data_IF_583253101927
#
_entry.id   IF_583253101927
#
_cell.length_a   1.000
_cell.length_b   1.000
_cell.length_c   1.000
_cell.angle_alpha   90.00
_cell.angle_beta   90.00
_cell.angle_gamma   90.00
#
_symmetry.space_group_name_H-M   'P 1'
#
loop_
_entity.id
_entity.type
_entity.pdbx_description
1 polymer ?
#
# COMPACT_ATOMS: atom_id res chain seq x y z
N UNK A 1 9.62 -11.09 21.45
CA UNK A 1 9.96 -11.22 20.11
C UNK A 1 10.95 -12.19 19.87
N UNK A 2 10.72 -13.34 18.66
CA UNK A 2 11.34 -14.25 18.17
C UNK A 2 12.94 -13.18 17.45
N UNK A 3 14.21 -13.49 18.16
CA UNK A 3 15.45 -12.79 17.42
C UNK A 3 15.08 -13.06 15.79
N UNK A 4 14.87 -13.95 15.25
CA UNK A 4 14.86 -13.83 13.34
C UNK A 4 13.51 -12.84 13.39
N UNK A 5 12.68 -12.54 13.81
CA UNK A 5 11.35 -11.64 13.89
C UNK A 5 11.97 -9.78 14.22
N UNK A 6 12.88 -9.76 15.10
CA UNK A 6 13.65 -8.24 15.52
C UNK A 6 14.59 -8.35 14.61
N UNK A 7 15.40 -9.16 13.89
CA UNK A 7 16.29 -8.80 12.71
C UNK A 7 15.22 -8.54 11.08
N UNK A 8 14.02 -9.51 11.06
CA UNK A 8 13.61 -9.14 9.72
C UNK A 8 12.71 -7.85 10.26
N UNK A 9 11.68 -6.85 11.35
CA UNK A 9 11.60 -5.95 11.45
C UNK A 9 12.35 -4.61 11.01
N UNK A 10 13.65 -4.88 11.83
CA UNK A 10 14.87 -4.32 11.81
C UNK A 10 15.29 -3.44 10.41
N UNK A 11 15.17 -4.94 9.42
CA UNK A 11 15.82 -4.97 7.84
C UNK A 11 14.24 -4.42 7.25
N UNK A 12 13.28 -4.19 7.37
CA UNK A 12 12.14 -3.95 7.10
C UNK A 12 12.59 -2.45 7.20
N UNK A 13 12.12 -1.79 8.15
CA UNK A 13 12.73 -0.68 8.39
C UNK A 13 13.62 0.09 7.61
N UNK A 14 14.75 -0.64 7.55
CA UNK A 14 16.27 0.12 6.83
C UNK A 14 15.55 0.22 5.48
N UNK A 15 14.95 -1.00 5.16
CA UNK A 15 14.56 -0.82 3.39
C UNK A 15 13.86 0.81 3.07
N UNK A 16 12.67 0.58 4.22
CA UNK A 16 11.66 1.67 3.98
C UNK A 16 12.29 2.69 4.45
N UNK A 17 13.15 3.16 5.32
CA UNK A 17 13.74 4.38 5.66
C UNK A 17 15.13 5.04 4.50
N UNK A 18 15.22 3.67 3.92
CA UNK A 18 16.24 3.77 2.88
C UNK A 18 15.62 4.22 1.59
N UNK A 19 14.32 3.95 1.41
CA UNK A 19 13.39 3.97 -0.06
C UNK A 19 12.70 5.07 0.12
N UNK A 20 12.14 5.77 1.22
CA UNK A 20 11.75 7.25 1.41
C UNK A 20 13.01 8.22 1.13
N UNK A 21 14.14 7.86 2.09
CA UNK A 21 15.21 8.83 1.51
C UNK A 21 15.65 9.00 -0.05
N UNK A 22 15.78 7.40 -0.55
CA UNK A 22 16.01 7.98 -2.06
C UNK A 22 14.96 8.39 -2.91
N UNK A 23 13.59 8.57 -2.40
CA UNK A 23 12.45 9.17 -3.14
C UNK A 23 12.34 10.29 -3.05
N UNK A 24 12.64 11.13 -1.63
CA UNK A 24 13.08 12.26 -1.30
C UNK A 24 14.09 13.07 -2.33
N UNK A 25 15.23 12.41 -2.18
CA UNK A 25 16.69 12.84 -3.43
C UNK A 25 15.99 13.14 -4.69
N UNK A 26 15.18 12.31 -5.14
CA UNK A 26 14.71 11.68 -6.54
C UNK A 26 13.37 12.63 -6.73
N UNK A 27 12.46 13.37 -5.91
CA UNK A 27 11.55 14.43 -6.46
C UNK A 27 12.32 15.31 -6.22
N UNK A 28 13.34 16.00 -5.30
CA UNK A 28 13.88 17.43 -5.38
C UNK A 28 14.87 17.53 -6.83
N UNK A 29 15.66 16.41 -6.83
CA UNK A 29 16.06 16.47 -8.68
C UNK A 29 15.22 16.41 -9.54
N UNK A 30 14.51 16.02 -9.89
CA UNK A 30 13.34 16.18 -10.07
C UNK A 30 12.72 17.63 -10.63
N UNK A 31 12.26 18.26 -9.48
CA UNK A 31 11.55 19.45 -9.68
C UNK A 31 12.50 20.58 -9.30
N UNK A 32 14.10 20.42 -9.47
CA UNK A 32 14.97 21.03 -9.48
C UNK A 32 14.99 21.79 -8.48
N UNK A 33 14.76 21.36 -7.57
CA UNK A 33 14.70 22.02 -5.93
C UNK A 33 15.97 21.70 -5.13
N UNK A 34 16.37 22.06 -4.25
CA UNK A 34 18.02 22.09 -3.83
C UNK A 34 17.50 20.64 -2.80
N UNK A 35 18.39 19.96 -2.54
CA UNK A 35 18.56 18.96 -2.20
C UNK A 35 18.22 18.94 -0.42
N UNK A 36 17.48 18.03 -0.07
CA UNK A 36 16.52 18.49 1.16
C UNK A 36 17.67 18.38 2.27
N UNK A 37 17.97 18.97 2.74
CA UNK A 37 19.25 19.55 4.24
C UNK A 37 19.11 18.35 5.16
N UNK A 38 20.08 17.21 5.01
CA UNK A 38 20.28 16.44 5.92
C UNK A 38 19.66 16.26 7.79
N UNK A 39 19.61 17.45 8.18
CA UNK A 39 19.04 18.03 9.55
C UNK A 39 17.50 17.57 9.57
N UNK A 40 16.76 18.39 8.17
CA UNK A 40 15.26 17.75 8.09
C UNK A 40 14.76 16.62 7.60
N UNK A 41 15.84 16.00 6.92
CA UNK A 41 15.87 14.41 6.30
C UNK A 41 16.04 13.15 7.85
N UNK A 42 16.65 13.51 8.74
CA UNK A 42 16.85 12.62 10.10
C UNK A 42 15.57 13.00 10.71
N UNK A 43 14.74 13.90 11.12
CA UNK A 43 12.98 13.91 11.01
C UNK A 43 12.38 13.62 9.91
N UNK A 44 12.05 14.24 8.94
CA UNK A 44 11.04 13.85 7.72
C UNK A 44 10.91 12.45 7.55
N UNK A 45 12.03 11.86 7.36
CA UNK A 45 12.05 9.92 7.05
C UNK A 45 11.49 9.46 7.93
N UNK A 46 11.83 9.12 9.24
CA UNK A 46 11.06 8.42 10.24
C UNK A 46 9.74 9.18 10.25
N UNK A 47 8.79 10.28 9.94
CA UNK A 47 8.21 10.47 10.21
C UNK A 47 6.81 9.85 8.93
N UNK A 48 7.39 10.34 7.91
CA UNK A 48 6.90 9.53 6.51
C UNK A 48 6.97 8.09 6.66
N UNK A 49 8.02 7.46 7.62
CA UNK A 49 7.85 5.83 7.84
C UNK A 49 6.52 5.69 8.67
N UNK A 50 6.42 6.58 9.52
CA UNK A 50 5.45 6.19 10.75
C UNK A 50 3.95 6.50 10.23
N UNK A 51 4.01 7.28 8.85
CA UNK A 51 2.78 7.71 8.05
C UNK A 51 2.17 6.55 7.12
N UNK A 52 3.61 5.82 7.24
CA UNK A 52 2.93 4.73 6.35
C UNK A 52 2.92 3.45 7.27
N UNK A 53 3.52 3.04 8.59
CA UNK A 53 3.79 2.07 8.96
C UNK A 53 2.31 2.21 10.16
N UNK A 54 1.91 3.25 10.77
CA UNK A 54 0.86 3.70 11.87
C UNK A 54 -0.37 3.07 11.19
N UNK A 55 -0.82 3.49 10.08
CA UNK A 55 -2.30 3.28 9.36
C UNK A 55 -2.18 1.52 8.86
N UNK A 56 -1.29 1.00 8.88
CA UNK A 56 -1.32 -0.06 8.08
C UNK A 56 -1.29 -1.03 9.81
N UNK A 57 -0.56 -0.86 10.96
CA UNK A 57 -1.00 -1.58 11.73
C UNK A 57 -2.16 -1.11 12.73
N UNK A 58 -2.75 0.35 12.45
CA UNK A 58 -4.19 0.00 12.76
C UNK A 58 -4.91 -0.44 11.85
N UNK A 59 -5.12 -0.42 10.83
CA UNK A 59 -6.31 -1.10 9.80
C UNK A 59 -5.58 -3.07 10.16
N UNK A 60 -4.56 -3.51 10.78
CA UNK A 60 -4.29 -4.81 11.14
C UNK A 60 -5.08 -5.06 11.81
N UNK A 61 -4.70 -4.00 13.39
CA UNK A 61 -5.50 -3.96 14.67
C UNK A 61 -7.09 -4.48 14.47
N UNK A 62 -7.97 -3.21 13.43
CA UNK A 62 -8.87 -3.04 13.40
C UNK A 62 -9.91 -4.04 12.57
N UNK A 63 -8.90 -4.63 11.63
CA UNK A 63 -9.21 -5.70 11.15
C UNK A 63 -9.22 -7.09 11.87
N UNK A 64 -8.29 -7.37 12.88
CA UNK A 64 -8.50 -8.57 14.09
C UNK A 64 -9.91 -8.31 14.92
N UNK A 65 -9.95 -6.90 15.36
CA UNK A 65 -11.07 -6.76 16.08
C UNK A 65 -12.44 -7.00 15.24
N UNK A 66 -12.60 -6.87 14.16
CA UNK A 66 -13.85 -6.49 13.22
C UNK A 66 -14.07 -8.17 12.96
N UNK A 67 -13.14 -8.68 12.39
CA UNK A 67 -13.85 -10.26 11.61
C UNK A 67 -13.34 -11.49 12.97
N UNK A 68 -13.34 -10.90 14.38
CA UNK A 68 -12.59 -11.79 15.63
C UNK A 68 -12.49 -12.74 15.22
N UNK A 69 -11.29 -13.78 14.83
CA UNK A 69 -10.62 -14.85 14.35
C UNK A 69 -10.87 -16.14 14.81
N UNK A 70 -12.42 -16.51 14.05
CA UNK A 70 -12.74 -17.75 14.53
C UNK A 70 -11.87 -18.75 14.70
N UNK A 71 -12.45 -19.93 15.50
CA UNK A 71 -11.17 -20.40 16.58
C UNK A 71 -10.46 -21.26 15.81
N UNK A 72 -10.64 -22.05 14.56
CA UNK A 72 -9.90 -22.65 13.26
C UNK A 72 -8.49 -21.81 12.93
N UNK A 73 -9.22 -20.52 12.40
CA UNK A 73 -7.88 -19.88 12.34
C UNK A 73 -7.16 -19.00 13.26
N UNK A 74 -7.87 -18.88 14.41
CA UNK A 74 -7.24 -18.69 15.65
C UNK A 74 -6.19 -19.21 15.80
N UNK A 75 -5.82 -20.77 15.53
CA UNK A 75 -4.50 -21.29 16.69
C UNK A 75 -3.52 -21.53 15.30
N UNK A 76 -3.64 -21.56 14.11
CA UNK A 76 -2.71 -21.22 13.39
C UNK A 76 -1.96 -19.79 13.33
N UNK A 77 -2.65 -18.79 13.93
CA UNK A 77 -2.54 -17.34 14.04
C UNK A 77 -1.74 -17.29 15.51
N UNK A 78 -3.09 -17.95 16.67
CA UNK A 78 -2.36 -17.56 18.08
C UNK A 78 -1.63 -19.08 18.02
N UNK A 79 -0.16 -18.62 18.50
CA UNK A 79 0.48 -19.42 18.79
C UNK A 79 1.85 -18.81 20.08
N UNK A 80 1.19 -17.94 20.37
CA UNK A 80 2.17 -17.83 22.17
C UNK A 80 3.19 -16.67 21.82
N UNK A 81 3.48 -15.88 21.39
CA UNK A 81 4.45 -14.81 21.69
C UNK A 81 3.98 -13.20 20.83
N UNK A 82 3.93 -11.86 21.65
CA UNK A 82 4.33 -11.13 21.30
C UNK A 82 4.64 -11.10 20.05
N UNK A 83 5.53 -11.44 18.90
CA UNK A 83 6.13 -11.22 17.95
C UNK A 83 5.02 -11.53 16.82
N UNK A 84 3.89 -11.59 16.55
CA UNK A 84 2.81 -11.98 15.43
C UNK A 84 2.01 -10.91 14.97
N UNK A 85 2.23 -10.10 16.14
CA UNK A 85 1.60 -8.22 15.49
C UNK A 85 2.19 -7.86 14.78
N UNK A 86 3.53 -8.25 14.44
CA UNK A 86 4.15 -7.44 13.15
C UNK A 86 3.98 -8.47 12.19
N UNK A 87 4.12 -9.58 12.34
CA UNK A 87 4.58 -10.73 11.46
C UNK A 87 3.55 -10.01 10.35
N UNK A 88 2.01 -10.14 10.60
CA UNK A 88 0.91 -10.35 9.40
C UNK A 88 1.20 -8.81 8.79
N UNK A 89 0.93 -7.76 9.03
CA UNK A 89 1.63 -6.41 8.69
C UNK A 89 2.74 -6.41 8.13
N UNK A 90 3.56 -6.66 8.05
CA UNK A 90 5.02 -6.95 7.72
C UNK A 90 5.05 -8.09 5.84
N UNK A 91 3.93 -9.23 6.49
CA UNK A 91 3.72 -9.80 5.64
C UNK A 91 3.30 -9.34 4.21
N UNK A 92 2.13 -8.54 5.09
CA UNK A 92 0.96 -7.20 4.18
C UNK A 92 1.61 -6.42 3.33
N UNK A 93 2.36 -5.52 4.09
CA UNK A 93 3.60 -4.58 3.40
C UNK A 93 4.45 -5.52 2.14
N UNK A 94 5.00 -6.31 2.10
CA UNK A 94 5.86 -7.10 1.26
C UNK A 94 5.25 -7.73 0.39
N UNK A 95 3.98 -7.87 0.81
CA UNK A 95 3.04 -8.48 -0.65
C UNK A 95 2.65 -6.89 -1.31
N UNK A 96 2.19 -6.23 -0.55
CA UNK A 96 1.85 -4.57 -1.17
C UNK A 96 2.98 -4.29 -2.32
N UNK A 97 4.22 -4.39 -1.37
CA UNK A 97 5.54 -3.68 -1.99
C UNK A 97 6.09 -4.45 -3.24
N UNK A 98 5.85 -5.55 -3.43
CA UNK A 98 6.61 -6.49 -4.39
C UNK A 98 5.03 -5.97 -5.26
N UNK A 99 3.62 -6.52 -5.04
CA UNK A 99 2.65 -5.98 -5.95
C UNK A 99 2.46 -4.57 -6.78
N UNK A 100 2.77 -3.65 -6.29
CA UNK A 100 3.17 -2.25 -6.40
C UNK A 100 3.84 -2.44 -7.72
N UNK A 101 5.02 -2.72 -6.88
CA UNK A 101 6.16 -2.69 -6.97
C UNK A 101 6.77 -3.00 -8.85
N UNK A 102 6.08 -4.31 -8.69
CA UNK A 102 6.38 -5.41 -10.05
C UNK A 102 5.12 -5.37 -10.77
N UNK A 103 4.09 -6.16 -10.35
CA UNK A 103 2.74 -6.68 -10.59
C UNK A 103 1.70 -5.59 -11.75
N UNK A 104 1.60 -4.37 -10.51
CA UNK A 104 1.09 -3.35 -11.30
C UNK A 104 1.98 -2.99 -12.77
N UNK A 105 3.36 -2.61 -12.94
CA UNK A 105 3.86 -2.38 -13.86
C UNK A 105 4.10 -3.47 -14.54
N UNK A 106 3.80 -4.60 -14.62
CA UNK A 106 4.14 -5.92 -15.49
C UNK A 106 2.51 -6.32 -16.55
N UNK A 107 1.63 -5.50 -15.06
CA UNK A 107 0.31 -5.92 -16.03
C UNK A 107 0.17 -4.70 -16.82
N UNK A 108 0.27 -3.52 -16.83
CA UNK A 108 0.24 -2.50 -17.48
C UNK A 108 0.75 -2.57 -18.90
N UNK A 109 2.19 -3.21 -18.51
CA UNK A 109 3.28 -3.48 -19.66
C UNK A 109 2.88 -4.44 -20.84
N UNK A 110 1.60 -5.87 -20.08
CA UNK A 110 1.52 -6.34 -20.76
C UNK A 110 0.04 -6.05 -21.51
N UNK A 111 -0.83 -5.44 -20.75
CA UNK A 111 -1.53 -4.55 -21.44
C UNK A 111 -1.90 -4.25 -22.75
N UNK A 112 -0.54 -2.99 -22.75
CA UNK A 112 -0.48 -2.59 -23.43
C UNK A 112 0.53 -3.00 -25.09
N UNK A 113 1.05 -3.95 -24.50
CA UNK A 113 1.78 -4.55 -25.90
C UNK A 113 1.00 -5.66 -26.37
N UNK A 114 -0.36 -6.37 -25.40
CA UNK A 114 -1.65 -7.16 -26.12
C UNK A 114 -2.42 -5.74 -27.10
N UNK A 115 -3.06 -4.19 -26.77
CA UNK A 115 -3.47 -3.42 -27.43
C UNK A 115 -2.91 -3.16 -28.63
N UNK A 116 -1.38 -3.18 -28.55
CA UNK A 116 -0.26 -2.44 -29.27
C UNK A 116 -0.35 -0.98 -29.25
N UNK A 117 -1.80 -0.32 -28.87
CA UNK A 117 -1.57 1.34 -28.25
C UNK A 117 -2.33 1.08 -26.61
N UNK A 118 -1.91 2.40 -26.50
CA UNK A 118 -2.02 2.91 -25.10
C UNK A 118 -3.59 2.13 -24.71
N UNK A 119 -3.33 1.75 -23.50
CA UNK A 119 -5.17 1.63 -23.12
C UNK A 119 -5.65 2.80 -22.45
N UNK A 120 -7.58 3.06 -22.53
CA UNK A 120 -7.88 4.16 -21.80
C UNK A 120 -7.77 4.27 -20.87
N UNK A 121 -8.15 5.15 -19.73
CA UNK A 121 -7.84 5.08 -18.48
C UNK A 121 -8.64 3.65 -17.74
N UNK A 122 -9.83 3.92 -17.93
CA UNK A 122 -11.18 3.00 -17.96
C UNK A 122 -10.44 1.52 -17.90
N UNK A 123 -9.88 1.46 -19.66
CA UNK A 123 -9.32 -0.31 -19.11
C UNK A 123 -8.56 -0.61 -18.07
N UNK A 124 -7.59 0.36 -17.80
CA UNK A 124 -6.34 0.13 -16.83
C UNK A 124 -7.01 0.35 -15.66
N UNK A 125 -8.14 0.91 -14.87
CA UNK A 125 -8.77 1.06 -14.02
C UNK A 125 -9.08 -0.25 -13.60
N UNK A 126 -10.11 -0.88 -14.51
CA UNK A 126 -11.00 -2.18 -14.73
C UNK A 126 -9.19 -3.81 -14.36
N UNK A 127 -8.46 -3.20 -15.19
CA UNK A 127 -7.64 -4.33 -15.21
C UNK A 127 -6.93 -4.05 -13.81
N UNK A 128 -6.72 -3.10 -13.00
CA UNK A 128 -5.76 -3.24 -11.51
C UNK A 128 -7.06 -3.58 -10.90
N UNK A 129 -8.20 -3.34 -10.79
CA UNK A 129 -8.99 -4.55 -10.23
C UNK A 129 -9.51 -5.49 -10.39
N UNK A 130 -9.46 -5.84 -11.41
CA UNK A 130 -9.05 -7.13 -11.64
C UNK A 130 -7.99 -8.18 -11.29
N UNK A 131 -6.86 -7.35 -11.17
CA UNK A 131 -5.82 -7.90 -10.41
C UNK A 131 -5.86 -8.35 -9.20
N UNK A 132 -6.25 -6.82 -8.70
CA UNK A 132 -6.04 -6.98 -7.03
C UNK A 132 -6.97 -7.95 -6.63
N UNK A 133 -8.35 -8.00 -7.27
CA UNK A 133 -9.24 -8.90 -6.43
C UNK A 133 -8.61 -10.22 -6.50
N UNK A 134 -7.67 -11.05 -7.94
CA UNK A 134 -7.16 -12.40 -7.98
C UNK A 134 -6.21 -12.47 -6.77
N UNK A 135 -5.62 -11.03 -6.43
CA UNK A 135 -4.71 -11.17 -5.56
C UNK A 135 -4.77 -11.40 -4.48
N UNK A 136 -5.75 -10.53 -4.15
CA UNK A 136 -6.55 -10.98 -2.90
C UNK A 136 -6.85 -11.89 -2.68
N UNK A 137 -7.83 -12.59 -3.23
CA UNK A 137 -8.19 -14.02 -3.59
C UNK A 137 -7.29 -15.08 -3.07
N UNK A 138 -5.95 -15.00 -4.00
CA UNK A 138 -5.04 -15.62 -3.75
C UNK A 138 -4.53 -15.68 -2.79
N UNK A 139 -3.95 -14.38 -2.38
CA UNK A 139 -3.58 -14.49 -0.68
C UNK A 139 -4.23 -15.13 0.33
N UNK A 140 -5.38 -14.55 0.36
CA UNK A 140 -6.85 -15.22 0.88
C UNK A 140 -6.72 -16.95 1.09
N UNK A 141 -6.16 -17.28 -0.30
CA UNK A 141 -6.56 -18.81 -0.03
C UNK A 141 -5.24 -19.29 0.51
N UNK A 142 -4.27 -18.70 0.14
CA UNK A 142 -2.62 -19.02 0.88
C UNK A 142 -2.86 -18.19 2.88
N UNK A 143 -3.47 -17.83 2.71
CA UNK A 143 -3.26 -17.08 4.16
C UNK A 143 -4.68 -17.49 5.21
N UNK A 144 -4.44 -19.19 5.62
CA UNK A 144 -6.02 -19.47 6.35
C UNK A 144 -6.84 -18.30 7.48
N UNK A 145 -5.64 -16.86 7.91
CA UNK A 145 -6.18 -16.18 8.61
C UNK A 145 -7.25 -15.08 8.08
N UNK A 146 -7.55 -14.99 6.89
CA UNK A 146 -8.50 -14.53 5.83
C UNK A 146 -9.41 -14.81 5.32
N UNK A 147 -10.95 -14.50 6.01
CA UNK A 147 -11.79 -14.95 6.13
C UNK A 147 -12.76 -14.30 4.67
N UNK A 148 -12.04 -14.65 3.17
CA UNK A 148 -12.19 -14.75 2.12
C UNK A 148 -12.59 -15.89 1.65
N UNK A 149 -14.10 -16.15 1.57
CA UNK A 149 -14.76 -17.63 1.30
C UNK A 149 -14.58 -16.99 -0.40
N UNK A 150 -15.04 -16.52 -1.14
CA UNK A 150 -15.06 -16.67 -2.34
C UNK A 150 -14.32 -15.50 -3.05
N UNK A 151 -14.07 -15.81 -4.29
CA UNK A 151 -13.81 -14.28 -5.36
C UNK A 151 -14.49 -13.10 -5.64
N UNK A 152 -15.85 -13.57 -5.08
CA UNK A 152 -16.76 -12.16 -4.87
C UNK A 152 -16.25 -11.09 -4.49
N UNK A 153 -16.33 -12.13 -2.56
CA UNK A 153 -16.14 -11.47 -1.41
C UNK A 153 -14.45 -10.34 -1.83
N UNK A 154 -13.58 -11.04 -2.89
CA UNK A 154 -12.04 -10.33 -3.08
C UNK A 154 -12.48 -9.19 -4.19
N UNK A 155 -13.50 -9.53 -4.83
CA UNK A 155 -13.88 -8.68 -5.65
C UNK A 155 -14.21 -6.91 -5.34
N UNK A 156 -15.57 -7.21 -4.43
CA UNK A 156 -16.17 -6.42 -3.41
C UNK A 156 -15.03 -5.40 -2.95
N UNK A 157 -14.08 -6.10 -2.08
CA UNK A 157 -12.99 -5.58 -1.20
C UNK A 157 -12.37 -4.92 -2.29
N UNK A 158 -11.63 -5.48 -3.44
CA UNK A 158 -11.05 -4.60 -4.68
C UNK A 158 -11.59 -3.72 -4.95
N UNK A 159 -12.73 -3.54 -4.97
CA UNK A 159 -13.65 -2.33 -5.77
C UNK A 159 -13.92 -1.05 -4.36
N UNK A 160 -14.02 -1.51 -3.29
CA UNK A 160 -14.26 -0.75 -2.14
C UNK A 160 -12.82 0.06 -1.76
N UNK A 161 -11.62 -0.37 -2.55
CA UNK A 161 -10.06 0.27 -1.94
C UNK A 161 -9.97 1.37 -2.73
N UNK A 162 -10.31 0.86 -4.12
CA UNK A 162 -10.59 1.54 -5.55
C UNK A 162 -11.69 3.00 -5.29
N UNK A 163 -12.93 2.02 -4.81
CA UNK A 163 -13.43 3.60 -4.84
C UNK A 163 -13.07 4.88 -3.51
N UNK A 164 -12.43 4.28 -2.50
CA UNK A 164 -11.62 4.99 -1.57
C UNK A 164 -10.63 5.77 -2.28
N UNK A 165 -9.96 5.11 -3.21
CA UNK A 165 -8.71 6.11 -3.94
C UNK A 165 -9.52 7.41 -5.10
N UNK A 166 -10.73 6.37 -5.69
CA UNK A 166 -10.78 7.73 -6.24
C UNK A 166 -11.53 9.09 -5.69
N UNK A 167 -12.02 8.49 -4.51
CA UNK A 167 -12.76 9.84 -3.95
C UNK A 167 -11.61 10.73 -3.21
N UNK A 168 -10.45 10.25 -2.55
CA UNK A 168 -8.99 11.06 -2.61
C UNK A 168 -8.80 11.81 -3.87
N UNK A 169 -8.22 10.87 -4.93
CA UNK A 169 -7.80 11.82 -5.94
C UNK A 169 -9.07 12.99 -6.49
N UNK A 170 -10.37 12.84 -6.35
CA UNK A 170 -11.34 13.79 -6.57
C UNK A 170 -10.96 14.49 -5.63
N UNK A 171 -11.05 14.36 -4.23
CA UNK A 171 -10.48 15.18 -3.18
C UNK A 171 -9.30 16.46 -3.54
N UNK A 172 -8.28 15.92 -4.15
CA UNK A 172 -6.75 16.59 -4.51
C UNK A 172 -7.02 16.81 -5.67
N UNK A 173 -8.08 16.43 -6.73
CA UNK A 173 -7.99 17.47 -8.08
C UNK A 173 -8.60 18.62 -7.33
N UNK A 174 -9.55 18.41 -6.85
CA UNK A 174 -10.66 19.59 -6.47
C UNK A 174 -9.61 20.79 -5.87
N UNK A 175 -8.77 20.43 -4.45
CA UNK A 175 -8.12 21.29 -4.18
C UNK A 175 -7.16 21.86 -4.76
N UNK A 176 -6.56 21.25 -5.89
CA UNK A 176 -5.49 21.66 -6.55
C UNK A 176 -6.54 22.44 -7.55
N UNK A 177 -7.26 22.26 -8.20
CA UNK A 177 -8.23 23.72 -9.00
C UNK A 177 -8.56 24.93 -8.19
N UNK A 178 -8.81 24.53 -7.09
CA UNK A 178 -9.40 25.86 -5.90
C UNK A 178 -7.88 26.65 -5.71
N UNK A 179 -7.06 25.89 -5.94
CA UNK A 179 -5.63 27.07 -5.51
C UNK A 179 -4.90 27.20 -6.91
N UNK A 180 -5.19 26.38 -8.30
CA UNK A 180 -5.05 27.50 -9.33
C UNK A 180 -6.01 28.95 -9.35
N UNK A 181 -7.51 28.69 -9.49
CA UNK A 181 -8.11 29.54 -9.59
C UNK A 181 -8.07 30.58 -8.27
N UNK A 182 -7.34 30.45 -7.53
CA UNK A 182 -7.24 31.55 -6.26
C UNK A 182 -5.83 32.45 -7.33
N UNK A 183 -4.74 31.38 -7.74
CA UNK A 183 -3.26 32.21 -8.85
C UNK A 183 -3.52 33.07 -9.64
N UNK A 184 -4.90 32.47 -10.36
CA UNK A 184 -5.56 32.99 -11.49
C UNK A 184 -6.73 34.19 -11.58
N UNK A 185 -7.00 34.74 -10.28
CA UNK A 185 -7.97 35.77 -10.03
C UNK A 185 -6.81 37.22 -10.21
N UNK A 186 -7.05 37.88 -10.96
CA UNK A 186 -6.33 39.06 -10.57
C UNK A 186 -6.73 39.89 -9.86
N UNK A 187 -5.08 40.48 -8.44
CA UNK A 187 -5.89 41.16 -7.52
C UNK A 187 -6.43 42.67 -8.08
#
# INVERSE_FOLDING_TARGET
MNPLQLIVTVLVLLILLTLINMMMNYVSRRDGEPPVPLKRKLWLVPLLAAFIIVPIELFSILYALLFRVTDSAGQMLAYNSGGVLLSLPLLLLIGFLIFEGLVHPIMITLLRLWLRRDASVYVKQTVTVITDSILIYALASVIPAVPVGSWLHALIIAVFYHLIEWVLIGIQAWIQQRKRAKAAAPG
#
